data_IF_487368859974
#
_entry.id   IF_487368859974
#
_cell.length_a   1.000
_cell.length_b   1.000
_cell.length_c   1.000
_cell.angle_alpha   90.00
_cell.angle_beta   90.00
_cell.angle_gamma   90.00
#
_symmetry.space_group_name_H-M   'P 1'
#
loop_
_entity.id
_entity.type
_entity.pdbx_description
1 polymer ?
#
# COMPACT_ATOMS: atom_id res chain seq x y z
N UNK A 1 -4.73 -18.14 -18.66
CA UNK A 1 -5.86 -17.42 -18.10
C UNK A 1 -5.09 -16.95 -16.32
N UNK A 2 -4.33 -15.82 -16.59
CA UNK A 2 -3.93 -15.36 -14.87
C UNK A 2 -5.28 -14.85 -14.15
N UNK A 3 -4.91 -15.81 -12.71
CA UNK A 3 -5.84 -14.99 -11.85
C UNK A 3 -5.82 -13.57 -11.22
N UNK A 4 -6.61 -13.05 -11.38
CA UNK A 4 -6.82 -11.82 -10.93
C UNK A 4 -7.82 -12.04 -9.48
N UNK A 5 -7.11 -11.78 -8.76
CA UNK A 5 -8.37 -11.86 -7.23
C UNK A 5 -8.35 -10.63 -6.69
N UNK A 6 -9.66 -10.36 -6.62
CA UNK A 6 -10.22 -9.03 -6.14
C UNK A 6 -9.83 -9.48 -4.43
N UNK A 7 -8.98 -8.15 -3.29
CA UNK A 7 -8.63 -8.13 -2.46
C UNK A 7 -10.43 -7.76 -1.40
N UNK A 8 -10.33 -8.75 -0.44
CA UNK A 8 -11.37 -7.25 0.17
C UNK A 8 -10.83 -6.31 0.86
N UNK A 9 -11.37 -5.09 0.43
CA UNK A 9 -10.80 -3.87 0.56
C UNK A 9 -11.05 -3.72 2.44
N UNK A 10 -10.13 -4.10 3.53
CA UNK A 10 -10.04 -3.45 4.94
C UNK A 10 -9.10 -2.49 5.62
N UNK A 11 -9.54 -1.15 5.73
CA UNK A 11 -8.83 -0.31 5.78
C UNK A 11 -8.72 -0.42 7.13
N UNK A 12 -7.18 -0.09 8.04
CA UNK A 12 -6.87 -0.23 9.36
C UNK A 12 -6.90 1.05 9.94
N UNK A 13 -7.86 1.14 11.07
CA UNK A 13 -8.10 2.70 11.49
C UNK A 13 -6.86 3.31 11.73
N UNK A 14 -5.96 2.80 12.49
CA UNK A 14 -4.21 3.00 12.61
C UNK A 14 -4.27 4.24 11.79
N UNK A 15 -4.41 3.56 10.28
CA UNK A 15 -3.37 4.59 9.43
C UNK A 15 -4.46 5.70 8.79
N UNK A 16 -5.67 6.12 9.47
CA UNK A 16 -6.67 6.84 9.22
C UNK A 16 -6.39 8.34 10.90
N UNK A 17 -6.22 7.22 12.14
CA UNK A 17 -6.14 8.12 13.14
C UNK A 17 -5.53 9.64 13.07
N UNK A 18 -5.98 10.48 13.67
CA UNK A 18 -4.86 11.60 13.86
C UNK A 18 -5.04 12.92 12.37
N UNK A 19 -6.07 12.07 11.28
CA UNK A 19 -6.31 13.13 10.60
C UNK A 19 -7.60 13.42 10.88
N UNK A 20 -7.84 15.09 11.19
CA UNK A 20 -9.26 15.52 11.67
C UNK A 20 -10.12 15.75 10.87
N UNK A 21 -9.83 15.90 9.38
CA UNK A 21 -10.07 16.63 8.30
C UNK A 21 -10.29 15.93 6.96
N UNK A 22 -8.83 15.21 6.93
CA UNK A 22 -8.58 14.62 5.78
C UNK A 22 -8.71 13.31 6.03
N UNK A 23 -8.78 12.66 4.72
CA UNK A 23 -9.10 10.82 4.73
C UNK A 23 -8.89 10.24 3.60
N UNK A 24 -8.23 8.90 3.38
CA UNK A 24 -8.01 8.16 2.07
C UNK A 24 -9.68 7.28 2.19
N UNK A 25 -10.34 6.47 1.09
CA UNK A 25 -10.91 5.34 0.99
C UNK A 25 -10.87 4.51 0.09
N UNK A 26 -10.03 3.16 0.45
CA UNK A 26 -9.98 2.09 -0.68
C UNK A 26 -10.97 1.45 -1.31
N UNK A 27 -11.22 1.74 -2.63
CA UNK A 27 -12.49 1.59 -3.81
C UNK A 27 -12.15 0.37 -4.46
N UNK A 28 -11.03 -0.26 -5.17
CA UNK A 28 -10.48 -1.12 -5.31
C UNK A 28 -9.31 -1.67 -5.19
N UNK A 29 -9.28 -3.19 -5.07
CA UNK A 29 -7.80 -4.14 -4.85
C UNK A 29 -7.61 -4.95 -5.90
N UNK A 30 -6.71 -5.25 -6.07
CA UNK A 30 -6.39 -6.37 -7.41
C UNK A 30 -5.46 -6.83 -7.04
N UNK A 31 -4.98 -8.48 -7.28
CA UNK A 31 -3.84 -9.25 -7.23
C UNK A 31 -3.90 -9.74 -8.55
N UNK A 32 -2.68 -9.54 -9.67
CA UNK A 32 -2.45 -10.00 -10.48
C UNK A 32 -1.07 -10.61 -10.62
N UNK A 33 -0.55 -12.15 -10.14
CA UNK A 33 0.39 -12.65 -9.73
C UNK A 33 1.37 -12.12 -9.05
N UNK A 34 2.28 -11.09 -9.19
CA UNK A 34 3.63 -10.42 -8.39
C UNK A 34 2.69 -8.91 -8.46
N UNK A 35 2.12 -8.63 -9.24
CA UNK A 35 1.68 -6.95 -9.52
C UNK A 35 0.30 -6.63 -8.44
N UNK A 36 0.36 -5.51 -7.64
CA UNK A 36 -0.86 -5.26 -6.93
C UNK A 36 -1.46 -3.90 -7.21
N UNK A 37 -2.77 -3.76 -7.11
CA UNK A 37 -3.56 -2.16 -8.06
C UNK A 37 -3.88 -2.01 -6.98
N UNK A 38 -4.43 -0.44 -6.40
CA UNK A 38 -5.43 -0.24 -5.48
C UNK A 38 -5.62 0.88 -6.07
N UNK A 39 -6.99 1.26 -5.91
CA UNK A 39 -7.39 2.54 -6.57
C UNK A 39 -7.81 3.25 -5.10
N UNK A 40 -7.15 4.34 -4.73
CA UNK A 40 -7.78 5.07 -3.46
C UNK A 40 -8.32 6.53 -3.92
N UNK A 41 -9.44 6.76 -3.22
CA UNK A 41 -9.93 7.89 -3.43
C UNK A 41 -9.50 9.14 -1.75
N UNK A 42 -8.83 10.15 -1.79
CA UNK A 42 -9.17 11.29 -1.32
C UNK A 42 -9.79 12.13 -0.71
N UNK A 43 -10.17 12.37 0.34
CA UNK A 43 -10.51 13.78 0.92
C UNK A 43 -9.31 14.52 1.08
N UNK A 44 -9.05 15.45 1.19
CA UNK A 44 -8.20 16.34 1.55
C UNK A 44 -8.83 18.07 1.43
N UNK A 45 -7.97 18.98 2.35
CA UNK A 45 -8.15 20.00 2.11
C UNK A 45 -7.70 21.36 1.12
N UNK A 46 -6.95 20.70 1.25
CA UNK A 46 -5.79 21.22 -0.44
C UNK A 46 -6.50 21.02 -1.12
N UNK A 47 -6.61 21.63 -2.34
CA UNK A 47 -7.37 21.49 -4.13
C UNK A 47 -6.32 21.41 -5.01
N UNK A 48 -5.04 21.23 -4.68
CA UNK A 48 -4.28 21.45 -5.65
C UNK A 48 -3.23 20.38 -5.59
N UNK A 49 -2.54 19.87 -4.84
CA UNK A 49 -1.84 18.62 -4.04
C UNK A 49 -2.59 17.72 -3.26
N UNK A 50 -2.27 16.36 -3.20
CA UNK A 50 -2.48 15.84 -2.25
C UNK A 50 -1.35 15.89 -1.04
N UNK A 51 -1.50 15.59 0.21
CA UNK A 51 -0.55 16.06 0.76
C UNK A 51 0.23 14.34 1.17
N UNK A 52 1.04 15.01 1.05
CA UNK A 52 2.38 13.39 1.40
C UNK A 52 2.31 12.75 2.45
N UNK A 53 1.91 13.57 3.44
CA UNK A 53 2.11 12.63 5.28
C UNK A 53 0.40 11.62 4.54
N UNK A 54 -0.89 12.23 3.85
CA UNK A 54 -2.09 11.43 3.57
C UNK A 54 -1.90 10.45 2.34
N UNK A 55 -0.91 10.41 1.47
CA UNK A 55 -0.33 9.54 0.40
C UNK A 55 0.55 8.60 0.72
N UNK A 56 1.42 8.97 1.82
CA UNK A 56 2.32 7.73 2.44
C UNK A 56 2.08 6.94 3.32
N UNK A 57 0.45 7.73 4.19
CA UNK A 57 -0.01 6.55 4.93
C UNK A 57 -1.20 5.59 4.12
N UNK A 58 -1.30 6.11 3.16
CA UNK A 58 -2.27 5.28 2.05
C UNK A 58 -1.69 3.89 1.49
N UNK A 59 -0.83 4.65 1.24
CA UNK A 59 0.21 3.56 0.40
C UNK A 59 1.16 2.40 1.14
N UNK A 60 1.49 3.07 2.89
CA UNK A 60 1.60 1.74 4.22
C UNK A 60 0.35 1.36 4.20
N UNK A 61 -0.83 1.51 4.52
CA UNK A 61 -2.04 1.06 4.62
C UNK A 61 -1.80 0.08 3.47
N UNK A 62 -1.86 -0.28 2.23
CA UNK A 62 -2.22 -1.09 1.22
C UNK A 62 -1.09 -1.99 1.28
N UNK A 63 0.40 -1.43 1.23
CA UNK A 63 1.14 -2.58 1.69
C UNK A 63 1.02 -3.99 3.12
N UNK A 64 0.58 -3.23 4.62
CA UNK A 64 0.20 -4.06 5.33
C UNK A 64 -1.14 -4.61 4.90
N UNK A 65 -2.22 -4.89 4.08
CA UNK A 65 -3.22 -5.33 4.00
C UNK A 65 -2.70 -6.38 2.70
N UNK A 66 -1.97 -6.24 1.48
CA UNK A 66 -1.24 -7.06 0.87
C UNK A 66 -0.67 -8.05 1.58
N UNK A 67 0.36 -7.33 2.06
CA UNK A 67 1.07 -8.34 2.83
C UNK A 67 0.50 -9.44 4.45
N UNK A 68 -0.29 -8.97 4.66
CA UNK A 68 -1.36 -9.42 5.38
C UNK A 68 -2.18 -10.65 4.83
N UNK A 69 -2.93 -10.31 3.78
CA UNK A 69 -3.39 -11.43 2.73
C UNK A 69 -2.50 -12.57 1.85
N UNK A 70 -1.31 -11.85 1.06
CA UNK A 70 -0.29 -12.81 1.19
C UNK A 70 0.39 -13.96 1.97
N UNK A 71 0.22 -13.39 3.33
CA UNK A 71 0.19 -14.26 4.93
C UNK A 71 -0.60 -15.67 4.94
N UNK A 72 -1.64 -14.90 4.80
CA UNK A 72 -2.77 -15.69 5.19
C UNK A 72 -3.04 -16.66 4.07
N UNK A 73 -2.54 -16.42 2.50
CA UNK A 73 -2.88 -17.50 1.46
C UNK A 73 -2.11 -19.02 1.97
N UNK A 74 -0.55 -18.26 3.05
CA UNK A 74 0.51 -19.10 2.88
C UNK A 74 0.05 -19.85 4.39
N UNK A 75 -0.73 -19.94 5.17
CA UNK A 75 -1.56 -20.29 6.48
C UNK A 75 -0.68 -19.50 7.68
N UNK A 76 0.12 -18.14 7.64
CA UNK A 76 0.98 -17.76 8.49
C UNK A 76 -0.02 -16.69 8.67
N UNK A 77 0.06 -16.15 9.92
CA UNK A 77 -0.12 -15.03 10.90
C UNK A 77 1.03 -14.60 11.16
N UNK A 78 0.89 -12.93 11.33
CA UNK A 78 1.77 -12.24 11.72
C UNK A 78 1.77 -11.86 12.72
N UNK A 79 3.03 -11.36 13.52
CA UNK A 79 2.42 -10.75 14.79
C UNK A 79 2.70 -9.01 15.05
N UNK A 80 3.72 -8.47 14.07
CA UNK A 80 4.11 -7.35 13.83
C UNK A 80 4.48 -7.21 12.42
N UNK A 81 4.28 -5.74 11.55
CA UNK A 81 5.45 -5.26 10.84
C UNK A 81 6.15 -4.15 11.15
N UNK A 82 7.42 -3.80 10.58
CA UNK A 82 8.07 -3.16 10.80
C UNK A 82 8.37 -2.31 9.36
N UNK A 83 8.52 -0.61 8.91
CA UNK A 83 8.72 -0.10 8.16
C UNK A 83 10.34 -0.03 7.68
N UNK A 84 11.06 -0.75 7.05
CA UNK A 84 12.17 -0.48 7.15
C UNK A 84 13.06 0.35 6.01
N UNK A 85 12.05 0.78 5.17
CA UNK A 85 12.71 1.86 3.79
C UNK A 85 11.45 2.69 3.62
N UNK A 86 11.07 3.41 3.38
CA UNK A 86 10.27 4.52 2.25
C UNK A 86 11.34 5.26 1.35
N UNK A 87 11.27 5.31 0.13
CA UNK A 87 11.73 5.48 -0.88
C UNK A 87 10.61 6.77 -1.70
N UNK A 88 10.36 7.65 -1.93
CA UNK A 88 9.68 8.54 -3.13
C UNK A 88 10.01 9.53 -3.90
N UNK A 89 9.64 9.01 -5.20
CA UNK A 89 10.54 10.34 -6.15
C UNK A 89 9.07 10.94 -6.68
N UNK A 90 8.87 12.04 -6.53
CA UNK A 90 7.99 13.33 -7.15
C UNK A 90 8.38 13.23 -8.55
N UNK A 91 7.47 13.15 -9.17
CA UNK A 91 7.94 13.70 -10.93
C UNK A 91 6.80 14.77 -11.04
N UNK A 92 5.26 14.35 -10.84
CA UNK A 92 4.06 15.80 -11.19
C UNK A 92 3.57 15.41 -10.23
N UNK A 93 2.56 16.92 -9.96
CA UNK A 93 1.58 16.51 -9.03
C UNK A 93 0.38 15.90 -8.88
N UNK A 94 0.08 15.11 -7.46
CA UNK A 94 -1.06 14.70 -7.85
C UNK A 94 -2.03 14.90 -7.47
N UNK A 95 -3.66 14.80 -8.12
CA UNK A 95 -4.38 15.74 -7.56
C UNK A 95 -5.37 15.16 -6.70
N UNK A 96 -6.09 15.58 -5.71
CA UNK A 96 -7.17 14.41 -4.99
C UNK A 96 -7.82 14.60 -5.28
N UNK A 97 -9.01 15.65 -6.58
CA UNK A 97 -10.24 15.19 -6.87
C UNK A 97 -10.18 14.16 -7.83
N UNK A 98 -9.10 13.54 -8.40
CA UNK A 98 -8.84 12.34 -8.87
C UNK A 98 -8.67 10.86 -8.16
N UNK A 99 -9.64 9.73 -8.55
CA UNK A 99 -8.90 8.77 -7.87
C UNK A 99 -7.15 8.37 -8.18
N UNK A 100 -6.84 8.08 -7.17
CA UNK A 100 -5.41 7.77 -7.35
C UNK A 100 -5.01 6.56 -7.67
N UNK A 101 -4.62 5.60 -8.59
CA UNK A 101 -4.20 4.75 -9.22
C UNK A 101 -3.05 4.32 -8.52
N UNK A 102 -2.78 3.46 -7.26
CA UNK A 102 -1.49 2.88 -7.13
C UNK A 102 -1.33 1.15 -7.50
N UNK A 103 -0.12 1.21 -8.78
CA UNK A 103 0.54 0.01 -8.92
C UNK A 103 2.02 -0.18 -8.36
N UNK A 104 1.95 -1.69 -7.69
CA UNK A 104 3.25 -1.87 -7.24
C UNK A 104 3.26 -2.97 -7.51
N UNK A 105 4.76 -3.74 -7.80
CA UNK A 105 5.35 -5.08 -7.95
C UNK A 105 5.71 -5.24 -6.66
N UNK A 106 5.11 -6.56 -6.09
CA UNK A 106 5.86 -6.89 -4.64
C UNK A 106 7.02 -8.10 -4.86
N UNK A 107 7.76 -8.13 -3.61
CA UNK A 107 8.65 -9.71 -3.92
C UNK A 107 8.93 -10.13 -2.19
N UNK A 108 7.98 -10.84 -1.68
CA UNK A 108 8.27 -11.88 -0.91
C UNK A 108 9.50 -12.62 -0.11
N UNK A 109 10.27 -12.76 0.87
CA UNK A 109 11.74 -13.31 1.01
C UNK A 109 11.59 -13.80 2.48
N UNK A 110 11.49 -15.29 2.77
CA UNK A 110 11.83 -15.58 4.14
C UNK A 110 12.74 -15.48 4.56
N UNK A 111 13.41 -14.71 5.41
CA UNK A 111 14.40 -14.87 6.11
C UNK A 111 14.78 -16.32 7.10
N UNK A 112 13.89 -16.78 7.53
CA UNK A 112 13.49 -17.56 8.44
C UNK A 112 12.08 -18.14 8.52
N UNK A 113 11.70 -18.95 9.52
CA UNK A 113 10.53 -19.30 10.07
C UNK A 113 9.86 -18.50 11.23
N UNK A 114 10.47 -17.14 11.40
CA UNK A 114 10.11 -16.13 12.30
C UNK A 114 9.99 -15.06 11.65
N UNK A 115 10.38 -14.65 10.11
CA UNK A 115 10.65 -13.29 9.47
C UNK A 115 10.62 -13.64 7.98
N UNK A 116 9.85 -12.94 7.56
CA UNK A 116 9.47 -12.63 5.95
C UNK A 116 9.96 -11.22 6.03
N UNK A 117 10.11 -10.68 4.70
CA UNK A 117 11.12 -9.35 4.55
C UNK A 117 9.79 -9.03 3.04
N UNK A 118 9.14 -8.06 2.86
CA UNK A 118 8.45 -7.48 1.55
C UNK A 118 9.17 -6.50 1.08
N UNK A 119 9.16 -6.32 -0.31
CA UNK A 119 9.57 -4.90 -0.72
C UNK A 119 8.40 -4.78 -1.71
N UNK A 120 8.26 -3.52 -2.07
CA UNK A 120 7.20 -2.95 -3.08
C UNK A 120 8.13 -2.38 -3.90
N UNK A 121 7.68 -2.24 -5.09
CA UNK A 121 8.30 -1.31 -5.77
C UNK A 121 7.09 -0.60 -7.38
N UNK A 122 6.76 0.69 -7.28
CA UNK A 122 5.36 0.86 -7.81
C UNK A 122 5.42 2.43 -8.05
N UNK A 123 4.35 2.84 -8.98
CA UNK A 123 3.88 4.02 -9.30
C UNK A 123 2.86 4.56 -8.78
N UNK A 124 2.43 5.67 -9.11
CA UNK A 124 0.96 6.77 -8.80
C UNK A 124 0.27 7.12 -9.49
N UNK A 125 -0.64 6.59 -10.21
CA UNK A 125 -1.03 7.37 -11.55
C UNK A 125 -0.09 7.27 -12.49
N UNK A 126 0.31 5.89 -12.63
CA UNK A 126 1.46 5.29 -13.98
C UNK A 126 2.66 6.17 -13.85
N UNK A 127 2.72 7.36 -13.85
CA UNK A 127 4.02 8.28 -13.51
C UNK A 127 3.98 9.66 -12.44
N UNK A 128 2.90 9.69 -11.94
CA UNK A 128 2.96 10.80 -11.22
C UNK A 128 4.32 11.06 -9.84
N UNK A 129 4.23 9.71 -8.87
CA UNK A 129 5.36 9.69 -8.46
C UNK A 129 5.82 7.91 -8.71
N UNK A 130 6.82 7.58 -7.98
CA UNK A 130 7.15 6.46 -7.87
C UNK A 130 7.94 6.50 -6.21
N UNK A 131 7.47 4.72 -5.93
CA UNK A 131 7.83 4.53 -4.52
C UNK A 131 8.44 3.38 -4.49
N UNK A 132 9.26 3.17 -3.38
CA UNK A 132 10.08 1.81 -3.02
C UNK A 132 9.84 1.89 -1.37
N UNK A 133 8.85 0.67 -1.01
CA UNK A 133 8.80 0.33 0.22
C UNK A 133 9.72 -1.08 0.61
N UNK A 134 10.33 -1.19 2.09
CA UNK A 134 10.91 -2.48 2.10
C UNK A 134 10.06 -2.45 3.30
N UNK A 135 9.67 -3.63 4.00
CA UNK A 135 8.49 -3.74 5.12
C UNK A 135 9.16 -5.74 6.02
N UNK A 136 9.76 -5.31 6.91
CA UNK A 136 10.03 -6.33 7.42
C UNK A 136 8.48 -7.02 8.56
N UNK A 137 8.37 -8.52 8.39
CA UNK A 137 7.25 -8.79 8.79
C UNK A 137 7.78 -9.84 9.86
N UNK A 138 7.37 -10.00 11.13
CA UNK A 138 7.72 -10.47 12.44
C UNK A 138 7.12 -11.95 12.43
N UNK A 139 6.84 -12.96 12.36
CA UNK A 139 5.91 -14.81 12.40
C UNK A 139 5.38 -14.78 13.54
N UNK A 140 4.50 -15.61 13.67
CA UNK A 140 4.09 -16.24 15.04
C UNK A 140 5.14 -17.61 15.63
#
# INVERSE_FOLDING_TARGET
MKLIETLKTHQYSYFTEGFETEKFDLSEAEIDGNIITFIVSFQTIDRFNLPFLLLDRATQSLGFQACSYLLAQQGQIFRFLFLKRVNWQFLRPIRPHRSVSIEAQYNCAFENSRKAQFSFSGTINGSSAVFEIEIDVFLN
#
